data_IF_041649330897
#
_entry.id   IF_041649330897
#
_cell.length_a   1.000
_cell.length_b   1.000
_cell.length_c   1.000
_cell.angle_alpha   90.00
_cell.angle_beta   90.00
_cell.angle_gamma   90.00
#
_symmetry.space_group_name_H-M   'P 1'
#
loop_
_entity.id
_entity.type
_entity.pdbx_description
1 polymer ?
#
# COMPACT_ATOMS: atom_id res chain seq x y z
N UNK A 1 -7.93 -9.63 12.19
CA UNK A 1 -8.72 -10.39 10.86
C UNK A 1 -7.26 -10.46 9.97
N UNK A 2 -7.26 -11.41 9.53
CA UNK A 2 -5.77 -11.98 8.35
C UNK A 2 -6.79 -12.19 7.58
N UNK A 3 -6.76 -11.71 6.32
CA UNK A 3 -8.41 -11.91 4.82
C UNK A 3 -6.91 -12.00 3.81
N UNK A 4 -7.50 -13.27 3.15
CA UNK A 4 -6.88 -13.73 1.77
C UNK A 4 -5.88 -15.03 1.96
N UNK A 5 -5.96 -15.52 3.18
CA UNK A 5 -5.53 -16.84 3.75
C UNK A 5 -5.99 -17.91 3.38
N UNK A 6 -5.09 -18.74 3.01
CA UNK A 6 -6.38 -20.40 2.64
C UNK A 6 -5.77 -21.53 3.92
N UNK A 7 -6.94 -21.59 4.77
CA UNK A 7 -6.23 -22.43 5.80
C UNK A 7 -5.50 -23.54 5.32
N UNK A 8 -4.58 -24.30 5.95
CA UNK A 8 -3.53 -24.72 6.08
C UNK A 8 -2.39 -24.88 5.19
N UNK A 9 -2.22 -23.48 4.66
CA UNK A 9 -0.82 -23.51 3.91
C UNK A 9 0.15 -23.21 5.33
N UNK A 10 1.28 -23.00 4.70
CA UNK A 10 2.39 -22.55 5.74
C UNK A 10 2.31 -20.84 5.33
N UNK A 11 2.30 -20.02 6.50
CA UNK A 11 1.94 -18.84 6.31
C UNK A 11 3.33 -18.24 7.15
N UNK A 12 3.78 -16.73 6.40
CA UNK A 12 5.28 -15.75 6.41
C UNK A 12 4.55 -14.68 6.93
N UNK A 13 4.39 -14.72 8.38
CA UNK A 13 3.88 -13.04 8.46
C UNK A 13 5.41 -12.35 9.40
N UNK A 14 5.14 -11.53 8.57
CA UNK A 14 6.33 -9.90 8.45
C UNK A 14 5.83 -8.58 8.71
N UNK A 15 6.61 -8.08 9.41
CA UNK A 15 6.30 -6.71 9.94
C UNK A 15 6.29 -5.44 9.21
N UNK A 16 5.92 -5.36 8.37
CA UNK A 16 6.16 -4.20 7.35
C UNK A 16 5.80 -5.08 5.31
N UNK A 17 6.24 -3.56 4.74
CA UNK A 17 5.86 -4.01 3.70
C UNK A 17 6.42 -4.41 2.61
N UNK A 18 8.12 -3.78 3.53
CA UNK A 18 9.44 -3.65 2.55
C UNK A 18 9.79 -4.88 2.82
N UNK A 19 9.65 -5.64 4.19
CA UNK A 19 9.70 -7.06 4.48
C UNK A 19 9.14 -8.05 3.87
N UNK A 20 7.76 -7.85 3.22
CA UNK A 20 6.97 -8.47 2.46
C UNK A 20 7.65 -8.23 0.89
N UNK A 21 7.88 -7.40 0.52
CA UNK A 21 8.66 -6.70 -0.28
C UNK A 21 9.32 -8.11 -0.62
N UNK A 22 10.63 -7.33 0.17
CA UNK A 22 11.90 -8.35 -0.11
C UNK A 22 11.90 -9.88 0.65
N UNK A 23 10.27 -10.74 1.00
CA UNK A 23 10.63 -11.95 1.07
C UNK A 23 9.55 -12.45 -0.61
N UNK A 24 8.63 -11.95 -1.14
CA UNK A 24 8.33 -11.83 -2.50
C UNK A 24 9.47 -12.15 -4.08
N UNK A 25 10.84 -10.82 -3.28
CA UNK A 25 11.85 -10.64 -4.15
C UNK A 25 12.84 -12.25 -4.24
N UNK A 26 12.61 -12.70 -3.12
CA UNK A 26 13.75 -14.07 -2.59
C UNK A 26 12.95 -15.26 -3.25
N UNK A 27 11.76 -15.28 -4.03
CA UNK A 27 10.91 -16.33 -3.91
C UNK A 27 10.22 -17.11 -2.72
N UNK A 28 10.12 -16.66 -1.21
CA UNK A 28 9.25 -16.85 -0.15
C UNK A 28 8.01 -16.92 0.35
N UNK A 29 7.60 -16.53 -0.47
CA UNK A 29 6.01 -17.06 -0.93
C UNK A 29 5.53 -15.59 -1.90
N UNK A 30 3.83 -15.55 -2.16
CA UNK A 30 2.94 -14.80 -2.67
C UNK A 30 2.24 -13.85 -1.81
N UNK A 31 1.58 -12.87 -2.92
CA UNK A 31 0.58 -12.68 -1.89
C UNK A 31 0.25 -10.74 -2.74
N UNK A 32 -0.70 -9.66 -2.02
CA UNK A 32 -0.46 -9.12 -2.23
C UNK A 32 0.47 -7.53 -1.77
N UNK A 33 0.79 -7.06 -2.95
CA UNK A 33 1.71 -5.57 -2.50
C UNK A 33 0.97 -4.11 -3.18
N UNK A 34 1.36 -3.09 -2.67
CA UNK A 34 0.61 -1.58 -2.97
C UNK A 34 1.33 -1.32 -4.56
N UNK A 35 0.67 -1.68 -5.83
CA UNK A 35 1.49 -1.37 -7.26
C UNK A 35 2.34 -1.00 -7.37
N UNK A 36 2.07 0.94 -6.12
CA UNK A 36 3.33 1.50 -6.69
C UNK A 36 4.78 1.10 -6.46
N UNK A 37 4.32 0.25 -5.45
CA UNK A 37 6.13 -0.31 -4.52
C UNK A 37 6.26 -1.74 -5.26
N UNK A 38 5.47 -1.99 -5.85
CA UNK A 38 5.77 -3.16 -6.97
C UNK A 38 6.08 -2.94 -8.36
N UNK A 39 5.64 -1.64 -8.70
CA UNK A 39 6.09 -1.30 -10.13
C UNK A 39 7.25 -1.27 -10.77
N UNK A 40 8.40 -0.99 -9.99
CA UNK A 40 9.74 -0.92 -10.63
C UNK A 40 9.91 -2.61 -10.81
N UNK A 41 9.85 -3.41 -9.95
CA UNK A 41 10.36 -4.62 -9.61
C UNK A 41 9.51 -5.61 -10.84
N UNK A 42 8.46 -5.29 -11.27
CA UNK A 42 7.24 -5.61 -12.10
C UNK A 42 7.99 -5.54 -13.87
N UNK A 43 8.26 -4.09 -13.75
CA UNK A 43 9.15 -3.81 -14.79
C UNK A 43 10.66 -4.11 -15.09
N UNK A 44 11.42 -4.62 -13.78
CA UNK A 44 12.13 -5.68 -13.86
C UNK A 44 12.41 -6.71 -14.08
N UNK A 45 10.83 -7.40 -14.22
CA UNK A 45 10.51 -9.03 -14.32
C UNK A 45 11.12 -9.56 -13.49
N UNK A 46 11.35 -9.05 -11.63
CA UNK A 46 12.04 -9.36 -10.97
C UNK A 46 10.64 -10.30 -9.79
N UNK A 47 9.47 -9.46 -10.10
CA UNK A 47 8.00 -9.73 -9.78
C UNK A 47 6.46 -9.85 -10.95
N UNK A 48 5.91 -11.04 -10.69
CA UNK A 48 4.84 -11.22 -11.92
C UNK A 48 3.65 -10.84 -10.92
N UNK A 49 2.91 -10.11 -11.75
CA UNK A 49 1.38 -9.84 -11.71
C UNK A 49 0.65 -11.22 -11.79
N UNK A 50 -0.42 -11.40 -10.97
CA UNK A 50 -0.94 -12.55 -10.98
C UNK A 50 -2.34 -11.92 -11.05
N UNK A 51 -3.20 -12.70 -11.92
CA UNK A 51 -4.65 -11.96 -11.97
C UNK A 51 -5.43 -13.34 -10.97
N UNK A 52 -6.41 -12.29 -10.16
CA UNK A 52 -7.34 -13.19 -8.91
C UNK A 52 -8.29 -13.76 -9.68
N UNK A 53 -8.97 -14.74 -9.28
CA UNK A 53 -10.51 -14.87 -9.83
C UNK A 53 -11.76 -14.19 -9.33
N UNK A 54 -11.59 -13.66 -7.96
CA UNK A 54 -12.54 -12.58 -7.58
C UNK A 54 -11.63 -11.44 -8.17
N UNK A 55 -12.16 -9.98 -7.85
CA UNK A 55 -12.49 -8.96 -7.91
C UNK A 55 -11.18 -8.44 -7.26
N UNK A 56 -10.75 -7.40 -7.66
CA UNK A 56 -9.16 -6.95 -7.02
C UNK A 56 -10.08 -5.43 -6.09
N UNK A 57 -9.85 -5.52 -4.74
CA UNK A 57 -10.28 -5.10 -3.60
C UNK A 57 -9.22 -3.77 -3.82
N UNK A 58 -9.70 -2.68 -4.27
CA UNK A 58 -9.41 -1.12 -4.12
C UNK A 58 -9.06 -0.53 -2.74
N UNK A 59 -8.10 0.05 -2.10
CA UNK A 59 -8.25 -0.19 -0.84
C UNK A 59 -8.44 1.54 -1.10
N UNK A 60 -9.27 2.10 -0.38
CA UNK A 60 -9.67 3.41 -0.14
C UNK A 60 -8.80 4.19 0.95
N UNK A 61 -7.98 5.12 0.29
CA UNK A 61 -6.95 6.14 1.52
C UNK A 61 -7.63 6.72 2.10
N UNK A 62 -7.38 7.40 3.43
CA UNK A 62 -8.13 8.34 4.25
C UNK A 62 -7.17 8.80 4.54
N UNK A 63 -7.30 10.31 5.18
CA UNK A 63 -7.00 11.59 5.93
C UNK A 63 -7.79 11.28 7.23
N UNK A 64 -6.39 11.29 8.69
CA UNK A 64 -7.22 11.21 10.00
C UNK A 64 -6.88 12.22 10.50
N UNK A 65 -7.92 12.66 11.73
CA UNK A 65 -7.17 13.35 12.80
C UNK A 65 -8.16 12.99 14.05
N UNK A 66 -8.04 13.88 14.97
CA UNK A 66 -8.99 13.80 16.06
C UNK A 66 -9.98 14.44 16.00
N UNK A 67 -11.49 13.78 16.04
CA UNK A 67 -12.58 14.90 15.78
C UNK A 67 -13.15 15.61 16.87
N UNK A 68 -12.14 15.53 18.17
CA UNK A 68 -12.96 16.22 19.40
C UNK A 68 -12.23 17.55 19.07
N UNK A 69 -11.59 18.12 18.12
CA UNK A 69 -11.04 19.35 17.92
C UNK A 69 -11.14 20.26 16.42
N UNK A 70 -11.83 21.29 16.63
CA UNK A 70 -11.46 22.03 14.93
C UNK A 70 -9.88 21.45 14.31
N UNK A 71 -10.15 21.64 13.02
CA UNK A 71 -8.95 21.84 12.88
C UNK A 71 -8.26 23.46 13.25
N UNK A 72 -7.14 23.33 13.44
CA UNK A 72 -6.49 24.63 13.44
C UNK A 72 -6.33 25.41 12.39
N UNK A 73 -5.43 26.61 12.19
CA UNK A 73 -4.83 26.98 11.15
C UNK A 73 -4.10 26.30 10.38
N UNK A 74 -3.08 25.32 10.84
CA UNK A 74 -1.99 24.87 10.50
C UNK A 74 -2.62 23.47 9.95
N UNK A 75 -3.60 22.86 10.63
CA UNK A 75 -4.15 21.24 9.89
C UNK A 75 -4.84 21.74 9.18
N UNK A 76 -5.76 22.94 8.82
CA UNK A 76 -6.79 23.34 7.67
C UNK A 76 -6.08 23.58 6.80
N UNK A 77 -4.69 24.04 6.23
CA UNK A 77 -3.69 24.37 5.50
C UNK A 77 -2.74 23.20 4.74
N UNK A 78 -2.94 22.45 5.78
CA UNK A 78 -2.45 20.95 5.05
C UNK A 78 -3.68 20.36 4.82
N UNK A 79 -4.81 20.08 4.98
CA UNK A 79 -6.13 19.91 5.05
C UNK A 79 -6.36 20.31 2.75
N UNK A 80 -6.61 21.26 2.71
CA UNK A 80 -6.47 22.13 1.77
C UNK A 80 -5.52 21.95 0.76
N UNK A 81 -4.53 21.79 1.17
CA UNK A 81 -3.28 21.07 -0.01
C UNK A 81 -3.05 19.69 -0.43
N UNK A 82 -3.56 18.78 0.64
CA UNK A 82 -3.80 17.05 0.22
C UNK A 82 -5.02 16.81 -0.34
N UNK A 83 -6.06 18.24 -0.47
CA UNK A 83 -7.05 17.48 -1.52
C UNK A 83 -6.37 18.17 -3.00
N UNK A 84 -5.87 18.81 -2.83
CA UNK A 84 -5.27 18.97 -4.67
C UNK A 84 -4.77 17.61 -4.96
N UNK A 85 -5.27 17.59 -6.35
CA UNK A 85 -5.73 16.34 -7.19
C UNK A 85 -3.80 15.78 -7.46
N UNK A 86 -2.86 16.43 -7.80
CA UNK A 86 -1.60 16.47 -7.93
C UNK A 86 -0.88 16.48 -6.64
N UNK A 87 -1.17 16.46 -5.67
CA UNK A 87 -0.72 16.28 -4.28
C UNK A 87 -1.32 14.48 -3.91
N UNK A 88 -2.43 14.40 -3.99
CA UNK A 88 -2.82 13.06 -3.57
C UNK A 88 -1.89 11.96 -4.69
N UNK A 89 -2.12 12.42 -5.84
CA UNK A 89 -1.60 11.70 -6.68
C UNK A 89 -0.09 11.06 -6.76
N UNK A 90 0.43 12.59 -5.95
CA UNK A 90 2.46 12.25 -5.71
C UNK A 90 2.28 11.35 -4.41
N UNK A 91 1.55 11.58 -3.46
CA UNK A 91 1.68 10.63 -2.11
C UNK A 91 1.69 8.92 -2.36
N UNK A 92 0.20 8.80 -3.22
CA UNK A 92 0.42 7.69 -3.89
C UNK A 92 1.34 6.92 -4.67
N UNK A 93 1.91 7.83 -5.71
CA UNK A 93 2.99 7.39 -6.50
C UNK A 93 4.50 7.65 -6.37
N UNK A 94 5.05 8.40 -5.10
CA UNK A 94 6.02 8.41 -5.05
C UNK A 94 6.25 7.14 -4.69
N UNK A 95 7.87 6.76 -4.96
CA UNK A 95 8.58 5.45 -4.59
C UNK A 95 8.94 5.86 -2.92
N UNK A 96 8.85 4.67 -2.34
CA UNK A 96 9.22 4.63 -1.08
C UNK A 96 10.76 4.69 -0.54
N UNK A 97 11.11 5.76 -0.88
CA UNK A 97 12.45 6.00 -1.05
C UNK A 97 12.50 7.81 0.24
N UNK A 98 11.95 7.86 1.09
CA UNK A 98 12.85 8.57 2.20
C UNK A 98 13.57 7.96 3.71
#
# INVERSE_FOLDING_TARGET
>A
LSFGLLAGQATLTVASLQAKLAAHLRGLGVGFLPEPLARPWLAGGQLVERRLERSTRTATLHYAWPARTQPGQALSWWLERLERPITRRALLQAPANV
#
